data_IF_119655710512
#
_entry.id   IF_119655710512
#
_cell.length_a   1.000
_cell.length_b   1.000
_cell.length_c   1.000
_cell.angle_alpha   90.00
_cell.angle_beta   90.00
_cell.angle_gamma   90.00
#
_symmetry.space_group_name_H-M   'P 1'
#
loop_
_entity.id
_entity.type
_entity.pdbx_description
1 polymer ?
#
# COMPACT_ATOMS: atom_id res chain seq x y z
N UNK A 1 2.98 -13.59 9.43
CA UNK A 1 1.59 -13.96 9.63
C UNK A 1 0.24 -13.83 8.50
N UNK A 2 -0.15 -14.78 7.89
CA UNK A 2 -1.36 -14.60 6.87
C UNK A 2 -2.77 -14.29 7.06
N UNK A 3 -3.37 -13.24 7.51
CA UNK A 3 -5.03 -12.80 7.54
C UNK A 3 -5.91 -12.99 6.22
N UNK A 4 -7.28 -13.35 6.38
CA UNK A 4 -7.85 -13.21 5.25
C UNK A 4 -9.30 -12.69 6.04
N UNK A 5 -9.38 -11.32 5.21
CA UNK A 5 -10.34 -10.27 6.07
C UNK A 5 -11.35 -10.26 5.14
N UNK A 6 -12.53 -10.17 5.52
CA UNK A 6 -14.25 -9.93 4.80
C UNK A 6 -14.89 -9.28 5.34
N UNK A 7 -14.17 -8.38 6.62
CA UNK A 7 -15.13 -7.75 7.00
C UNK A 7 -15.06 -6.16 6.41
N UNK A 8 -16.48 -5.42 6.46
CA UNK A 8 -16.39 -4.50 5.71
C UNK A 8 -15.69 -3.17 5.92
N UNK A 9 -15.15 -3.21 7.43
CA UNK A 9 -14.43 -2.39 8.17
C UNK A 9 -13.51 -2.71 8.87
N UNK A 10 -12.51 -2.13 8.73
CA UNK A 10 -11.17 -3.00 9.79
C UNK A 10 -9.87 -2.23 9.99
N UNK A 11 -9.41 -1.20 11.48
CA UNK A 11 -8.39 -0.76 11.25
C UNK A 11 -7.30 -1.43 12.21
N UNK A 12 -5.83 -1.53 11.59
CA UNK A 12 -5.02 -1.98 11.89
C UNK A 12 -3.90 -0.62 12.47
N UNK A 13 -3.70 -0.91 14.02
CA UNK A 13 -3.00 0.21 14.55
C UNK A 13 -1.95 -0.38 15.94
N UNK A 14 -0.89 0.32 15.37
CA UNK A 14 0.22 0.02 16.33
C UNK A 14 0.60 -1.47 15.89
N UNK A 15 0.84 -1.39 14.60
CA UNK A 15 1.42 -2.86 14.44
C UNK A 15 2.78 -2.79 14.33
N UNK A 16 3.58 -4.04 14.50
CA UNK A 16 4.78 -4.06 14.76
C UNK A 16 5.11 -5.89 14.72
N UNK A 17 5.24 -6.61 13.68
CA UNK A 17 5.55 -8.08 13.21
C UNK A 17 6.73 -7.79 12.34
N UNK A 18 7.13 -8.81 12.13
CA UNK A 18 8.31 -9.45 11.20
C UNK A 18 7.89 -9.51 9.48
N UNK A 19 6.52 -10.56 9.48
CA UNK A 19 6.11 -10.70 8.08
C UNK A 19 4.82 -10.34 8.30
N UNK A 20 3.67 -9.65 7.32
CA UNK A 20 2.48 -10.14 7.03
C UNK A 20 1.74 -9.70 5.63
N UNK A 21 1.10 -10.74 5.50
CA UNK A 21 0.18 -11.19 4.67
C UNK A 21 -1.34 -10.83 4.75
N UNK A 22 -1.55 -10.01 4.13
CA UNK A 22 -3.18 -9.57 4.27
C UNK A 22 -4.12 -9.67 2.63
N UNK A 23 -5.50 -10.20 2.45
CA UNK A 23 -5.86 -10.90 1.50
C UNK A 23 -6.95 -10.30 2.16
N UNK A 24 -7.64 -9.24 0.75
CA UNK A 24 -8.64 -8.10 1.76
C UNK A 24 -9.84 -8.32 -0.04
N UNK A 25 -10.82 -8.80 0.77
CA UNK A 25 -11.80 -8.84 -0.72
C UNK A 25 -12.10 -7.09 -0.97
N UNK A 26 -13.64 -6.83 0.21
CA UNK A 26 -13.74 -5.16 -0.28
C UNK A 26 -14.50 -4.80 1.04
N UNK A 27 -13.69 -3.47 1.28
CA UNK A 27 -13.96 -2.88 2.11
C UNK A 27 -13.09 -1.51 2.44
N UNK A 28 -13.38 -0.73 3.51
CA UNK A 28 -12.61 0.52 3.78
C UNK A 28 -11.69 -0.37 4.97
N UNK A 29 -10.65 -0.06 4.84
CA UNK A 29 -9.63 -0.67 5.36
C UNK A 29 -8.30 0.53 5.89
N UNK A 30 -7.72 0.80 7.27
CA UNK A 30 -6.98 1.76 8.05
C UNK A 30 -5.83 0.81 8.39
N UNK A 31 -4.57 1.65 7.97
CA UNK A 31 -3.02 0.70 8.16
C UNK A 31 -2.33 2.07 9.47
N UNK A 32 -2.34 2.01 10.31
CA UNK A 32 -1.84 3.34 11.21
C UNK A 32 -1.09 2.74 12.14
N UNK A 33 0.85 3.82 12.05
CA UNK A 33 1.54 2.86 12.56
C UNK A 33 2.03 1.49 12.64
N UNK A 34 2.48 1.33 11.64
CA UNK A 34 2.81 -0.19 11.05
C UNK A 34 4.43 -0.11 10.87
N UNK A 35 4.81 -0.89 11.22
CA UNK A 35 6.38 -1.09 11.15
C UNK A 35 6.91 -2.94 10.87
N UNK A 36 7.31 -2.97 9.86
CA UNK A 36 7.46 -4.74 9.30
C UNK A 36 8.74 -4.29 8.86
N UNK A 37 9.01 -5.96 8.55
CA UNK A 37 10.12 -6.51 7.64
C UNK A 37 9.29 -6.60 6.07
N UNK A 38 8.02 -7.62 5.78
CA UNK A 38 7.93 -7.54 5.06
C UNK A 38 6.31 -7.37 5.14
N UNK A 39 5.45 -7.11 4.11
CA UNK A 39 4.52 -6.61 4.08
C UNK A 39 4.10 -6.89 2.55
N UNK A 40 2.82 -8.13 2.82
CA UNK A 40 2.26 -8.87 0.94
C UNK A 40 0.65 -8.31 1.29
N UNK A 41 0.16 -7.71 0.28
CA UNK A 41 -1.11 -7.05 0.14
C UNK A 41 -1.70 -7.13 -0.66
N UNK A 42 -2.83 -8.39 -0.65
CA UNK A 42 -3.94 -8.41 -1.73
C UNK A 42 -4.91 -8.08 -1.53
N UNK A 43 -5.69 -7.16 -2.39
CA UNK A 43 -6.82 -6.12 -2.32
C UNK A 43 -7.89 -6.24 -3.47
N UNK A 44 -8.91 -7.04 -3.48
CA UNK A 44 -10.05 -6.77 -5.04
C UNK A 44 -10.57 -5.19 -4.87
N UNK A 45 -11.01 -5.17 -3.72
CA UNK A 45 -11.85 -3.22 -4.34
C UNK A 45 -12.17 -2.57 -2.72
N UNK A 46 -12.20 -1.48 -2.87
CA UNK A 46 -12.86 -0.37 -2.18
C UNK A 46 -11.71 0.36 -1.13
N UNK A 47 -11.77 1.01 0.11
CA UNK A 47 -11.16 2.31 0.35
C UNK A 47 -9.93 2.13 1.47
N UNK A 48 -8.42 2.47 0.78
CA UNK A 48 -7.68 2.30 1.40
C UNK A 48 -7.09 3.07 2.32
N UNK A 49 -6.30 3.26 3.46
CA UNK A 49 -5.00 4.58 3.63
C UNK A 49 -4.33 4.01 4.58
N UNK A 50 -3.19 4.28 4.41
CA UNK A 50 -1.91 3.79 5.14
C UNK A 50 -1.42 5.09 5.69
N UNK A 51 -0.86 5.28 7.09
CA UNK A 51 -0.43 6.57 7.39
C UNK A 51 0.46 6.37 8.55
N UNK A 52 1.35 6.84 8.62
CA UNK A 52 2.65 6.43 9.68
C UNK A 52 3.06 4.93 9.18
N UNK A 53 3.33 4.74 8.20
CA UNK A 53 4.10 3.23 7.62
C UNK A 53 5.48 3.35 7.38
N UNK A 54 6.17 2.50 7.81
CA UNK A 54 7.76 1.87 7.61
C UNK A 54 8.01 0.58 7.13
N UNK A 55 8.20 -0.02 6.51
CA UNK A 55 8.45 -1.26 6.20
C UNK A 55 9.54 -1.66 5.03
N UNK A 56 10.33 -2.41 4.85
CA UNK A 56 11.62 -2.87 4.33
C UNK A 56 11.29 -3.41 2.71
N UNK A 57 10.49 -4.54 2.61
CA UNK A 57 9.97 -4.65 1.77
C UNK A 57 8.11 -4.74 1.54
N UNK A 58 7.60 -4.29 0.70
CA UNK A 58 6.48 -3.98 0.49
C UNK A 58 5.94 -4.54 -0.69
N UNK A 59 5.13 -5.34 -0.97
CA UNK A 59 4.09 -5.98 -2.42
C UNK A 59 2.87 -5.82 -2.37
N UNK A 60 2.35 -4.86 -3.05
CA UNK A 60 0.70 -4.19 -2.86
C UNK A 60 -0.13 -4.71 -4.08
N UNK A 61 -0.95 -5.61 -4.59
CA UNK A 61 -1.53 -6.26 -5.93
C UNK A 61 -2.82 -5.57 -5.03
N UNK A 62 -3.45 -4.57 -6.25
CA UNK A 62 -4.65 -3.82 -5.85
C UNK A 62 -5.82 -3.90 -7.61
N UNK A 63 -6.59 -4.36 -7.19
CA UNK A 63 -7.95 -4.94 -8.52
C UNK A 63 -8.31 -2.96 -8.74
N UNK A 64 -8.98 -2.71 -7.69
CA UNK A 64 -10.08 -1.54 -8.15
C UNK A 64 -9.63 -0.54 -6.57
N UNK A 65 -10.47 0.52 -6.47
CA UNK A 65 -10.60 1.46 -5.72
C UNK A 65 -10.17 2.94 -5.35
N UNK A 66 -10.06 3.33 -4.33
CA UNK A 66 -9.37 4.90 -3.52
C UNK A 66 -8.47 4.33 -2.71
N UNK A 67 -7.32 4.70 -2.77
CA UNK A 67 -6.04 4.83 -2.09
C UNK A 67 -5.27 5.78 -1.63
N UNK A 68 -4.78 6.16 -0.04
CA UNK A 68 -4.21 6.90 0.51
C UNK A 68 -2.72 6.65 1.41
N UNK A 69 -1.78 6.93 0.88
CA UNK A 69 -0.81 6.81 1.23
C UNK A 69 -0.54 8.29 1.87
N UNK A 70 -0.13 8.14 3.29
CA UNK A 70 0.85 9.44 3.91
C UNK A 70 1.51 8.81 5.10
N UNK A 71 2.48 9.82 5.22
CA UNK A 71 4.00 9.36 5.73
C UNK A 71 4.72 7.98 6.04
N UNK A 72 4.52 7.93 4.33
CA UNK A 72 5.34 6.34 4.53
C UNK A 72 6.80 6.02 4.10
N UNK A 73 7.56 5.35 4.61
CA UNK A 73 8.51 5.15 4.00
C UNK A 73 8.70 3.85 3.93
N UNK A 74 9.28 3.28 2.57
CA UNK A 74 9.60 1.93 2.15
C UNK A 74 10.99 1.91 1.60
N UNK A 75 12.28 0.84 1.38
CA UNK A 75 12.58 0.23 0.81
C UNK A 75 12.87 0.20 -0.42
N UNK A 76 11.93 -1.00 -0.49
CA UNK A 76 11.79 -2.34 -1.79
C UNK A 76 10.31 -1.80 -2.02
N UNK A 77 9.62 -1.58 -2.81
CA UNK A 77 8.03 -1.51 -3.19
C UNK A 77 7.74 -1.82 -4.37
N UNK A 78 6.98 -2.76 -5.02
CA UNK A 78 6.30 -3.50 -5.35
C UNK A 78 4.57 -3.45 -5.72
N UNK A 79 4.57 -2.07 -6.93
CA UNK A 79 3.32 -1.63 -6.35
C UNK A 79 2.82 -2.24 -7.93
N UNK A 80 1.25 -3.01 -8.05
CA UNK A 80 0.66 -3.85 -8.85
C UNK A 80 -1.07 -3.01 -8.72
N UNK A 81 -0.99 -2.20 -9.86
CA UNK A 81 -2.88 -1.40 -9.54
C UNK A 81 -3.55 -1.38 -11.01
N UNK A 82 -4.46 -2.22 -10.67
CA UNK A 82 -5.36 -2.35 -12.47
C UNK A 82 -6.22 -0.74 -12.22
N UNK A 83 -6.96 -0.33 -11.14
CA UNK A 83 -7.78 0.70 -12.10
C UNK A 83 -7.85 1.56 -10.46
N UNK A 84 -8.66 2.75 -10.60
CA UNK A 84 -8.76 3.80 -9.11
C UNK A 84 -7.97 4.87 -9.00
N UNK A 85 -8.54 5.42 -8.16
CA UNK A 85 -7.75 7.02 -7.94
C UNK A 85 -6.70 6.55 -6.47
N UNK A 86 -5.38 7.77 -6.61
CA UNK A 86 -4.62 7.00 -5.62
C UNK A 86 -3.29 8.57 -5.29
N UNK A 87 -3.51 8.55 -3.81
CA UNK A 87 -3.23 9.56 -3.33
C UNK A 87 -1.89 9.65 -2.59
N UNK A 88 -0.52 9.99 -2.97
CA UNK A 88 0.48 10.05 -2.38
C UNK A 88 1.04 10.72 -1.57
N UNK A 89 1.03 11.43 -0.75
CA UNK A 89 1.89 12.36 0.02
C UNK A 89 2.63 11.75 1.42
N UNK A 90 3.70 12.95 1.41
CA UNK A 90 5.15 12.61 2.03
C UNK A 90 5.74 11.08 1.86
N UNK A 91 5.67 10.65 1.18
CA UNK A 91 5.97 9.21 0.55
C UNK A 91 7.81 9.17 0.27
N UNK A 92 8.59 8.42 0.65
CA UNK A 92 9.94 8.29 0.56
C UNK A 92 10.10 6.38 -0.14
N UNK A 93 10.48 6.09 -1.32
CA UNK A 93 10.64 5.26 -1.32
C UNK A 93 12.28 4.68 -2.17
N UNK A 94 13.10 3.88 -1.80
CA UNK A 94 14.15 3.59 -2.46
C UNK A 94 14.18 2.93 -3.74
N UNK A 95 13.67 1.57 -4.41
CA UNK A 95 13.61 1.01 -5.10
C UNK A 95 11.64 1.08 -5.18
N UNK A 96 11.24 1.67 -6.68
CA UNK A 96 9.95 1.16 -6.82
C UNK A 96 9.82 0.30 -8.48
N UNK A 97 9.00 -0.21 -8.06
CA UNK A 97 8.44 -1.04 -9.21
C UNK A 97 6.89 -1.25 -9.20
N UNK A 98 6.67 -0.27 -10.04
CA UNK A 98 5.29 0.60 -10.57
C UNK A 98 4.44 -0.28 -11.91
N UNK A 99 3.39 -0.91 -11.57
CA UNK A 99 2.70 -1.16 -12.59
C UNK A 99 1.32 -0.64 -12.45
N UNK A 100 1.42 0.46 -13.13
CA UNK A 100 -0.06 0.83 -13.19
C UNK A 100 -1.22 1.03 -14.73
N UNK A 101 -2.37 0.32 -15.10
CA UNK A 101 -2.98 0.61 -15.68
C UNK A 101 -4.09 1.49 -16.13
N UNK A 102 -4.77 1.94 -15.35
CA UNK A 102 -5.68 3.14 -15.42
C UNK A 102 -6.19 3.63 -14.10
N UNK A 103 -6.84 5.21 -14.35
CA UNK A 103 -7.23 5.89 -13.12
C UNK A 103 -6.22 7.27 -12.89
N UNK A 104 -6.90 7.83 -12.05
CA UNK A 104 -6.07 9.43 -11.18
C UNK A 104 -5.00 8.85 -10.24
N UNK A 105 -4.11 9.63 -10.12
CA UNK A 105 -2.42 10.15 -9.35
C UNK A 105 -2.45 11.12 -8.92
N UNK A 106 -2.13 11.49 -8.09
CA UNK A 106 -1.75 12.56 -7.14
C UNK A 106 -0.43 12.52 -6.06
N UNK A 107 0.39 12.85 -6.88
CA UNK A 107 1.53 13.13 -5.78
C UNK A 107 2.03 13.94 -5.21
N UNK A 108 2.10 14.50 -3.77
CA UNK A 108 2.68 15.52 -3.38
C UNK A 108 4.03 14.48 -2.21
N UNK A 109 5.17 15.64 -2.32
CA UNK A 109 6.30 15.17 -1.36
C UNK A 109 6.80 13.88 -1.35
N UNK A 110 7.19 13.39 -2.80
CA UNK A 110 7.18 12.51 -3.29
C UNK A 110 8.94 11.91 -3.61
N UNK A 111 9.59 10.98 -2.94
CA UNK A 111 10.65 10.55 -3.49
C UNK A 111 11.18 9.04 -3.51
N UNK A 112 11.38 9.16 -5.00
CA UNK A 112 11.94 7.79 -5.37
C UNK A 112 13.30 7.95 -6.00
N UNK A 113 14.35 6.74 -4.87
CA UNK A 113 15.57 6.70 -5.84
C UNK A 113 16.15 5.98 -6.98
N UNK A 114 15.29 4.90 -7.13
CA UNK A 114 15.26 4.46 -8.52
C UNK A 114 13.36 3.61 -8.33
N UNK A 115 13.06 3.69 -10.16
CA UNK A 115 11.38 3.38 -10.17
C UNK A 115 12.05 2.31 -11.55
N UNK A 116 11.56 1.72 -11.15
CA UNK A 116 10.69 1.00 -12.75
C UNK A 116 9.41 0.50 -12.78
N UNK A 117 9.36 1.58 -14.08
CA UNK A 117 7.89 1.60 -14.61
C UNK A 117 7.09 1.17 -15.64
N UNK A 118 6.17 0.40 -15.74
CA UNK A 118 5.27 -0.74 -16.57
C UNK A 118 4.09 0.05 -16.60
N UNK A 119 3.92 0.39 -17.43
CA UNK A 119 2.27 0.73 -17.88
C UNK A 119 1.82 0.16 -18.87
#
# INVERSE_FOLDING_TARGET
MCLYINARYKVFKDVGVYEMCLYINVGYKVFKNVRLYEMCLYINAGYKVFKDVGVYEMCICINSGYKVFKDVGVYEMCLYINAGCKVFKDVGVYELYLYINTGYKVFKDVGVYEMCLNN
#
